data_IF_839538207339
#
_entry.id   IF_839538207339
#
_cell.length_a   1.000
_cell.length_b   1.000
_cell.length_c   1.000
_cell.angle_alpha   90.00
_cell.angle_beta   90.00
_cell.angle_gamma   90.00
#
_symmetry.space_group_name_H-M   'P 1'
#
loop_
_entity.id
_entity.type
_entity.pdbx_description
1 polymer ?
#
# COMPACT_ATOMS: atom_id res chain seq x y z
N UNK A 1 -8.02 6.68 -27.11
CA UNK A 1 -9.06 5.60 -25.99
C UNK A 1 -8.22 5.41 -25.43
N UNK A 2 -8.55 5.41 -23.99
CA UNK A 2 -7.32 4.72 -22.92
C UNK A 2 -7.47 3.51 -23.06
N UNK A 3 -6.66 2.37 -22.97
CA UNK A 3 -6.78 1.01 -22.88
C UNK A 3 -7.26 0.96 -21.28
N UNK A 4 -8.66 0.06 -21.27
CA UNK A 4 -8.89 -0.80 -19.76
C UNK A 4 -7.36 -1.18 -19.22
N UNK A 5 -7.26 -1.27 -18.14
CA UNK A 5 -6.34 -1.54 -16.96
C UNK A 5 -6.03 -2.74 -17.02
N UNK A 6 -7.04 -3.48 -17.60
CA UNK A 6 -6.33 -4.87 -17.82
C UNK A 6 -5.92 -5.10 -19.23
N UNK A 7 -6.17 -4.93 -20.50
CA UNK A 7 -5.42 -4.72 -21.34
C UNK A 7 -4.31 -3.99 -21.22
N UNK A 8 -3.72 -2.77 -20.38
CA UNK A 8 -2.67 -2.29 -20.57
C UNK A 8 -1.31 -3.15 -19.86
N UNK A 9 -2.38 -3.99 -18.31
CA UNK A 9 -1.36 -5.24 -18.12
C UNK A 9 -1.11 -6.38 -18.49
N UNK A 10 -2.07 -6.90 -19.06
CA UNK A 10 -1.68 -8.09 -20.35
C UNK A 10 -0.33 -7.71 -20.93
N UNK A 11 -0.39 -6.00 -21.39
CA UNK A 11 0.30 -5.75 -22.35
C UNK A 11 1.88 -5.68 -22.07
N UNK A 12 1.91 -5.29 -20.91
CA UNK A 12 3.39 -4.74 -19.82
C UNK A 12 3.50 -6.06 -19.68
N UNK A 13 2.59 -7.46 -19.14
CA UNK A 13 3.54 -8.40 -18.94
C UNK A 13 3.48 -9.38 -19.93
N UNK A 14 3.25 -9.38 -21.11
CA UNK A 14 3.57 -9.68 -22.46
C UNK A 14 5.11 -9.48 -22.86
N UNK A 15 5.40 -8.24 -22.52
CA UNK A 15 6.71 -7.39 -22.75
C UNK A 15 7.89 -7.75 -21.79
N UNK A 16 7.40 -7.61 -20.36
CA UNK A 16 8.07 -7.47 -19.60
C UNK A 16 8.86 -8.50 -18.42
N UNK A 17 7.41 -9.87 -18.36
CA UNK A 17 7.87 -10.91 -17.46
C UNK A 17 8.71 -11.59 -17.93
N UNK A 18 9.65 -12.04 -17.50
CA UNK A 18 10.64 -13.27 -17.62
C UNK A 18 9.65 -14.79 -18.18
N UNK A 19 10.52 -15.46 -18.77
CA UNK A 19 9.83 -16.84 -18.28
C UNK A 19 9.63 -17.79 -19.67
N UNK A 20 8.99 -18.63 -19.51
CA UNK A 20 8.44 -19.29 -20.46
C UNK A 20 6.73 -19.54 -19.60
N UNK A 21 5.51 -18.68 -19.43
CA UNK A 21 4.56 -18.90 -18.43
C UNK A 21 3.31 -18.62 -18.92
N UNK A 22 2.02 -19.55 -18.24
CA UNK A 22 0.43 -19.05 -18.54
C UNK A 22 0.19 -18.72 -17.13
N UNK A 23 -0.03 -17.46 -17.38
CA UNK A 23 -0.51 -16.64 -16.28
C UNK A 23 -1.54 -15.69 -16.33
N UNK A 24 -2.50 -16.36 -15.11
CA UNK A 24 -4.09 -15.69 -15.43
C UNK A 24 -4.09 -14.61 -14.07
N UNK A 25 -4.63 -13.50 -14.89
CA UNK A 25 -4.50 -12.27 -14.31
C UNK A 25 -5.99 -12.32 -14.15
N UNK A 26 -6.30 -11.52 -12.77
CA UNK A 26 -7.53 -11.16 -12.33
C UNK A 26 -7.51 -9.40 -11.83
N UNK A 27 -7.60 -8.75 -12.42
CA UNK A 27 -7.91 -7.39 -11.96
C UNK A 27 -9.52 -6.82 -11.60
N UNK A 28 -9.93 -6.43 -10.40
CA UNK A 28 -10.74 -6.14 -9.58
C UNK A 28 -10.45 -4.50 -9.30
N UNK A 29 -11.56 -3.50 -9.98
CA UNK A 29 -11.22 -2.51 -10.07
C UNK A 29 -12.70 -1.99 -9.75
N UNK A 30 -13.03 -1.06 -8.30
CA UNK A 30 -13.87 -0.37 -8.31
C UNK A 30 -14.17 0.43 -9.13
N UNK A 31 -15.75 1.37 -8.98
CA UNK A 31 -15.69 2.54 -9.41
C UNK A 31 -15.32 3.49 -7.89
N UNK A 32 -15.52 4.76 -8.39
CA UNK A 32 -14.61 5.89 -7.26
C UNK A 32 -16.51 6.02 -6.43
N UNK A 33 -15.77 6.13 -4.95
CA UNK A 33 -16.81 6.41 -4.31
C UNK A 33 -15.97 7.22 -3.43
N UNK A 34 -17.41 8.38 -2.45
CA UNK A 34 -17.00 8.49 -1.22
C UNK A 34 -16.92 7.89 0.01
N UNK A 35 -15.84 7.13 0.50
CA UNK A 35 -15.81 6.35 1.90
C UNK A 35 -16.43 7.64 3.51
N UNK A 36 -16.86 6.58 4.07
CA UNK A 36 -17.40 7.58 5.21
C UNK A 36 -16.05 8.17 6.46
N UNK A 37 -14.85 7.07 6.07
CA UNK A 37 -13.65 7.57 6.66
C UNK A 37 -12.94 8.74 5.83
N UNK A 38 -12.67 9.92 6.16
CA UNK A 38 -11.85 10.62 5.77
C UNK A 38 -10.73 10.68 5.52
N UNK A 39 -9.61 10.90 4.11
CA UNK A 39 -8.35 10.63 3.40
C UNK A 39 -7.71 11.62 4.89
N UNK A 40 -8.32 12.84 5.34
CA UNK A 40 -7.68 13.84 5.92
C UNK A 40 -8.70 13.92 7.41
N UNK A 41 -8.86 12.97 8.28
CA UNK A 41 -10.28 13.40 9.43
C UNK A 41 -10.22 14.40 10.41
N UNK A 42 -9.09 15.08 10.15
CA UNK A 42 -8.97 16.23 11.54
C UNK A 42 -8.94 17.83 11.24
N UNK A 43 -8.95 17.56 9.31
CA UNK A 43 -9.27 18.58 8.98
C UNK A 43 -10.33 19.33 8.06
N UNK A 44 -10.74 20.28 8.71
CA UNK A 44 -12.38 20.87 8.27
C UNK A 44 -11.95 21.44 6.71
N UNK A 45 -10.88 22.06 6.38
CA UNK A 45 -10.61 22.57 5.15
C UNK A 45 -10.60 21.66 3.71
N UNK A 46 -10.13 20.31 3.94
CA UNK A 46 -9.85 19.24 3.14
C UNK A 46 -10.97 18.53 2.78
N UNK A 47 -11.46 18.56 1.48
CA UNK A 47 -12.88 17.34 1.41
C UNK A 47 -12.05 16.30 0.94
N UNK A 48 -13.30 15.52 1.49
CA UNK A 48 -13.11 14.07 1.02
C UNK A 48 -12.84 13.41 0.04
N UNK A 49 -11.58 12.93 -0.77
CA UNK A 49 -11.33 12.75 -1.91
C UNK A 49 -12.17 11.13 -2.56
N UNK A 50 -13.24 11.30 -3.46
CA UNK A 50 -13.31 10.08 -4.05
C UNK A 50 -12.35 9.02 -3.91
N UNK A 51 -12.45 7.34 -3.76
CA UNK A 51 -11.99 6.65 -3.46
C UNK A 51 -11.89 5.62 -4.59
N UNK A 52 -11.21 4.80 -5.08
CA UNK A 52 -11.40 3.69 -6.32
C UNK A 52 -10.14 2.64 -5.57
N UNK A 53 -10.92 1.09 -5.32
CA UNK A 53 -9.79 0.39 -4.95
C UNK A 53 -9.48 -0.57 -6.21
N UNK A 54 -8.38 -1.30 -6.14
CA UNK A 54 -7.57 -1.96 -7.04
C UNK A 54 -7.16 -3.23 -6.69
N UNK A 55 -7.83 -4.44 -7.04
CA UNK A 55 -6.79 -5.80 -6.85
C UNK A 55 -6.48 -6.61 -7.44
N UNK A 56 -5.38 -6.94 -7.82
CA UNK A 56 -4.63 -7.44 -8.80
C UNK A 56 -4.35 -8.71 -8.25
N UNK A 57 -4.44 -9.80 -8.85
CA UNK A 57 -4.58 -11.04 -8.40
C UNK A 57 -3.65 -11.92 -9.44
N UNK A 58 -2.82 -12.59 -9.53
CA UNK A 58 -1.75 -13.47 -10.69
C UNK A 58 -2.12 -14.96 -10.12
N UNK A 59 -2.25 -15.93 -10.56
CA UNK A 59 -2.58 -17.42 -10.53
C UNK A 59 -1.62 -18.02 -11.91
N UNK A 60 -0.70 -19.25 -11.71
CA UNK A 60 -0.33 -20.03 -12.77
C UNK A 60 -0.33 -21.43 -12.26
N UNK A 61 -0.87 -21.95 -13.37
CA UNK A 61 -1.32 -23.38 -13.41
C UNK A 61 -2.86 -24.03 -12.24
N UNK A 62 -3.78 -22.89 -12.60
CA UNK A 62 -4.83 -22.55 -11.53
C UNK A 62 -4.73 -21.95 -9.92
N UNK A 63 -3.49 -21.98 -9.47
CA UNK A 63 -3.21 -21.72 -8.13
C UNK A 63 -2.95 -19.78 -8.21
N UNK A 64 -3.28 -18.72 -7.20
CA UNK A 64 -3.42 -17.16 -7.20
C UNK A 64 -1.80 -18.22 -6.35
N UNK A 65 -0.89 -16.66 -6.99
CA UNK A 65 0.90 -16.86 -6.86
C UNK A 65 1.00 -15.62 -6.29
N UNK A 66 0.42 -14.38 -6.18
CA UNK A 66 0.68 -13.12 -5.45
C UNK A 66 -0.09 -12.03 -6.07
N UNK A 67 -0.63 -11.48 -4.83
CA UNK A 67 -1.26 -10.29 -5.40
C UNK A 67 -0.74 -8.56 -4.70
N UNK A 68 -1.63 -7.90 -5.17
CA UNK A 68 -1.38 -6.38 -4.65
C UNK A 68 -2.85 -5.99 -4.98
N UNK A 69 -2.64 -4.78 -3.67
CA UNK A 69 -4.08 -3.99 -3.78
C UNK A 69 -3.36 -2.33 -3.38
N UNK A 70 -4.15 -1.89 -4.02
CA UNK A 70 -3.74 -0.68 -4.45
C UNK A 70 -5.25 0.59 -4.33
N UNK A 71 -4.86 1.84 -3.60
CA UNK A 71 -6.06 2.39 -3.48
C UNK A 71 -5.97 4.30 -4.04
N UNK A 72 -6.55 4.40 -4.99
CA UNK A 72 -6.15 5.41 -5.77
C UNK A 72 -7.15 6.90 -4.87
N UNK A 73 -7.19 7.73 -4.52
CA UNK A 73 -7.52 9.13 -3.93
C UNK A 73 -7.88 10.06 -4.90
N UNK A 74 -8.64 10.73 -5.42
CA UNK A 74 -8.48 11.40 -6.44
C UNK A 74 -8.96 13.18 -5.86
N UNK A 75 -7.81 13.61 -5.63
CA UNK A 75 -7.68 15.08 -4.95
C UNK A 75 -7.71 15.80 -6.35
N UNK A 76 -7.78 17.13 -5.79
CA UNK A 76 -8.31 18.45 -6.84
C UNK A 76 -7.15 18.81 -8.05
N UNK A 77 -5.79 18.75 -7.61
CA UNK A 77 -4.53 18.31 -8.32
C UNK A 77 -4.08 17.38 -8.72
N UNK A 78 -3.89 15.99 -7.54
CA UNK A 78 -3.40 14.54 -7.93
C UNK A 78 -4.26 13.72 -7.96
N UNK A 79 -3.51 12.42 -7.73
CA UNK A 79 -4.22 11.12 -8.18
C UNK A 79 -3.24 10.85 -6.86
N UNK A 80 -3.37 10.44 -5.64
CA UNK A 80 -2.88 10.10 -4.44
C UNK A 80 -3.10 8.33 -4.83
N UNK A 81 -1.88 7.58 -5.08
CA UNK A 81 -1.94 6.18 -5.01
C UNK A 81 -1.12 5.67 -3.86
N UNK A 82 -1.94 5.07 -3.02
CA UNK A 82 -1.65 3.79 -1.53
C UNK A 82 -1.41 2.73 -2.24
N UNK A 83 -0.18 2.24 -1.58
CA UNK A 83 -0.04 0.57 -2.05
C UNK A 83 -0.55 -0.26 -0.65
N UNK A 84 -1.51 -0.65 -0.54
CA UNK A 84 -2.16 -1.50 0.88
C UNK A 84 -2.02 -2.39 1.17
N UNK A 85 -1.62 -3.36 0.15
CA UNK A 85 -1.01 -4.69 0.25
C UNK A 85 -0.45 -5.26 -0.48
N UNK A 86 0.74 -5.98 -0.59
CA UNK A 86 1.28 -7.07 -1.66
C UNK A 86 1.35 -8.35 -0.54
N UNK A 87 1.28 -9.49 -1.13
CA UNK A 87 1.22 -10.62 -0.38
C UNK A 87 1.69 -11.63 -2.31
N UNK A 88 2.31 -12.93 -1.55
CA UNK A 88 2.56 -14.02 -2.22
C UNK A 88 2.01 -15.78 -1.16
N UNK A 89 2.04 -16.48 -2.19
CA UNK A 89 1.38 -17.90 -1.46
C UNK A 89 3.09 -18.37 -1.30
N UNK A 90 3.86 -18.57 -2.73
CA UNK A 90 4.81 -18.88 -2.72
C UNK A 90 4.35 -19.99 -3.89
N UNK A 91 3.14 -20.47 -4.27
CA UNK A 91 2.88 -21.39 -5.33
C UNK A 91 3.41 -20.84 -6.64
N UNK A 92 3.34 -19.43 -6.80
CA UNK A 92 3.80 -19.04 -7.96
C UNK A 92 5.00 -19.31 -8.85
N UNK A 93 5.52 -18.70 -9.83
CA UNK A 93 6.73 -19.02 -10.18
C UNK A 93 7.34 -17.29 -10.32
N UNK A 94 8.62 -17.42 -10.06
CA UNK A 94 9.62 -16.45 -9.69
C UNK A 94 10.18 -15.87 -11.45
N UNK A 95 10.55 -14.46 -11.80
CA UNK A 95 9.85 -13.81 -11.11
C UNK A 95 8.17 -12.92 -10.83
N UNK A 96 7.97 -12.55 -9.34
CA UNK A 96 6.68 -12.37 -9.29
C UNK A 96 6.34 -11.38 -9.98
N UNK A 97 5.11 -10.81 -10.49
CA UNK A 97 4.99 -9.95 -11.51
C UNK A 97 4.38 -8.57 -11.04
N UNK A 98 4.63 -8.39 -9.51
CA UNK A 98 4.23 -6.97 -8.63
C UNK A 98 4.84 -5.77 -9.36
N UNK A 99 6.00 -6.31 -9.56
CA UNK A 99 6.66 -4.88 -10.01
C UNK A 99 6.06 -4.02 -11.29
N UNK A 100 5.59 -5.13 -12.32
CA UNK A 100 4.86 -4.83 -13.11
C UNK A 100 3.58 -4.06 -13.29
N UNK A 101 2.89 -4.67 -12.67
CA UNK A 101 1.49 -4.64 -11.93
C UNK A 101 1.87 -3.04 -11.86
N UNK A 102 2.60 -2.62 -10.35
CA UNK A 102 2.93 -1.39 -9.79
C UNK A 102 2.80 -0.14 -11.39
N UNK A 103 3.98 -0.34 -11.74
CA UNK A 103 4.40 0.47 -13.05
C UNK A 103 3.34 1.18 -14.05
N UNK A 104 1.82 -0.72 -14.24
CA UNK A 104 0.91 -0.71 -15.07
C UNK A 104 0.05 0.56 -14.51
N UNK A 105 -0.41 0.36 -12.94
CA UNK A 105 -0.97 0.97 -12.48
C UNK A 105 -0.69 2.88 -12.32
N UNK A 106 0.24 2.85 -12.40
CA UNK A 106 0.60 4.11 -12.26
C UNK A 106 0.44 4.86 -13.69
N UNK A 107 0.79 3.90 -14.63
CA UNK A 107 0.96 4.36 -16.16
C UNK A 107 -0.32 4.39 -16.57
N UNK A 108 -0.86 3.74 -16.45
CA UNK A 108 -2.53 3.71 -16.15
C UNK A 108 -3.66 4.96 -15.73
N UNK A 109 -3.02 5.36 -14.58
CA UNK A 109 -3.79 6.32 -13.73
C UNK A 109 -2.65 7.57 -14.58
N UNK A 110 -1.87 7.63 -14.74
CA UNK A 110 -1.37 8.97 -15.69
C UNK A 110 -1.99 9.35 -17.08
N UNK A 111 -2.18 8.05 -17.78
CA UNK A 111 -2.89 8.38 -18.85
C UNK A 111 -4.61 8.65 -18.16
N UNK A 112 -5.05 7.99 -17.38
CA UNK A 112 -6.38 8.21 -17.34
C UNK A 112 -7.09 9.25 -16.54
N UNK A 113 -6.17 9.84 -15.62
CA UNK A 113 -6.28 10.86 -14.92
C UNK A 113 -5.91 11.78 -15.21
N UNK A 114 -4.77 12.33 -16.52
CA UNK A 114 -3.43 13.56 -16.17
C UNK A 114 -3.60 14.67 -15.40
N UNK A 115 -3.62 13.36 -14.13
CA UNK A 115 -3.05 14.27 -13.22
C UNK A 115 -1.56 14.49 -12.32
N UNK A 116 -0.99 14.75 -11.38
CA UNK A 116 0.67 14.35 -11.30
C UNK A 116 -0.26 13.09 -10.35
N UNK A 117 0.45 12.33 -10.69
CA UNK A 117 0.28 10.95 -8.89
C UNK A 117 1.72 11.28 -8.35
N UNK A 118 0.84 10.90 -7.12
CA UNK A 118 1.52 10.99 -5.62
C UNK A 118 1.47 9.67 -5.05
N UNK A 119 2.60 8.32 -5.57
CA UNK A 119 2.82 6.68 -4.83
C UNK A 119 3.23 7.35 -3.16
N UNK A 120 2.70 6.53 -2.85
CA UNK A 120 2.76 6.34 -1.23
C UNK A 120 2.55 5.45 -0.60
N UNK A 121 4.13 4.42 0.11
CA UNK A 121 3.88 3.04 0.12
C UNK A 121 4.34 2.91 1.73
N UNK A 122 3.98 2.31 2.56
CA UNK A 122 4.25 1.90 4.13
C UNK A 122 4.51 0.11 3.90
N UNK A 123 6.24 -0.03 4.10
CA UNK A 123 6.62 -1.54 3.84
C UNK A 123 7.28 -1.53 5.34
N UNK A 124 6.13 -3.18 6.08
CA UNK A 124 6.58 -3.48 6.87
C UNK A 124 6.82 -5.22 6.51
N UNK A 125 7.36 -5.84 6.97
CA UNK A 125 7.57 -7.20 7.18
C UNK A 125 6.21 -7.94 7.81
N UNK A 126 5.21 -8.70 7.26
CA UNK A 126 4.37 -9.72 7.94
C UNK A 126 4.05 -10.80 7.33
N UNK A 127 4.11 -11.65 8.21
CA UNK A 127 3.79 -13.24 7.43
C UNK A 127 2.70 -13.17 6.23
N UNK A 128 2.04 -13.00 6.54
CA UNK A 128 0.26 -12.54 5.61
C UNK A 128 0.05 -11.36 5.40
N UNK A 129 -0.60 -10.67 4.39
CA UNK A 129 -1.44 -9.67 4.38
C UNK A 129 -2.76 -10.14 3.24
N UNK A 130 -2.60 -11.17 2.35
CA UNK A 130 -3.78 -10.96 1.44
C UNK A 130 -4.12 -13.05 1.91
N UNK A 131 -2.92 -13.79 1.76
CA UNK A 131 -3.25 -15.00 1.96
C UNK A 131 -3.05 -15.42 3.35
N UNK A 132 -4.29 -15.94 4.04
CA UNK A 132 -4.33 -16.94 5.08
C UNK A 132 -3.31 -18.09 4.98
N UNK A 133 -2.53 -17.81 6.08
CA UNK A 133 -1.83 -19.61 6.26
C UNK A 133 -0.70 -19.99 5.11
N UNK A 134 -0.60 -18.80 4.11
CA UNK A 134 0.30 -19.00 3.32
C UNK A 134 1.69 -18.72 3.50
N UNK A 135 1.92 -18.62 4.82
CA UNK A 135 3.81 -18.78 5.84
C UNK A 135 3.91 -20.32 5.96
N UNK A 136 2.97 -20.86 6.27
CA UNK A 136 2.53 -22.59 6.85
C UNK A 136 3.21 -23.22 5.37
N UNK A 137 3.12 -22.94 4.37
CA UNK A 137 3.08 -23.69 3.63
C UNK A 137 4.43 -24.50 3.07
N UNK A 138 5.46 -23.59 3.60
CA UNK A 138 6.96 -24.56 3.16
C UNK A 138 7.58 -23.61 1.96
N UNK A 139 6.54 -23.36 1.36
CA UNK A 139 7.26 -23.03 0.12
C UNK A 139 7.36 -21.01 -0.68
N UNK A 140 6.57 -20.53 0.25
CA UNK A 140 6.39 -19.28 0.58
C UNK A 140 7.20 -18.53 1.23
N UNK A 141 8.65 -18.29 0.56
CA UNK A 141 9.62 -17.06 0.96
C UNK A 141 9.39 -15.60 1.48
N UNK A 142 9.02 -15.15 2.94
CA UNK A 142 8.67 -14.18 3.65
C UNK A 142 10.15 -13.13 3.96
N UNK A 143 9.99 -12.18 3.51
CA UNK A 143 11.35 -11.41 3.32
C UNK A 143 11.72 -10.73 4.92
N UNK A 144 12.57 -10.32 5.49
CA UNK A 144 13.16 -10.16 6.70
C UNK A 144 12.35 -8.24 5.86
N UNK A 145 12.45 -7.24 7.37
CA UNK A 145 12.26 -5.96 7.19
C UNK A 145 12.95 -5.32 6.44
N UNK A 146 14.38 -5.23 6.54
CA UNK A 146 15.87 -4.79 5.16
C UNK A 146 15.37 -5.49 4.06
N UNK A 147 15.11 -6.88 3.85
CA UNK A 147 15.05 -7.34 2.07
C UNK A 147 13.86 -6.63 1.70
N UNK A 148 12.92 -6.34 2.49
CA UNK A 148 11.68 -5.83 2.07
C UNK A 148 11.80 -4.15 1.77
N UNK A 149 12.87 -3.63 2.40
CA UNK A 149 13.40 -2.10 1.83
C UNK A 149 14.26 -2.22 0.70
N UNK A 150 14.67 -3.12 0.42
CA UNK A 150 15.60 -3.31 -0.31
C UNK A 150 14.70 -3.66 -1.66
N UNK A 151 13.61 -4.96 -1.62
CA UNK A 151 12.65 -5.18 -2.50
C UNK A 151 11.80 -3.86 -2.93
N UNK A 152 11.70 -3.20 -2.48
CA UNK A 152 10.35 -1.83 -2.72
C UNK A 152 11.70 -0.91 -3.67
N UNK A 153 12.68 -0.57 -3.11
CA UNK A 153 13.47 0.49 -3.62
C UNK A 153 14.11 -0.43 -5.13
N UNK A 154 14.19 -1.71 -5.02
CA UNK A 154 14.50 -2.17 -6.36
C UNK A 154 13.34 -2.44 -7.43
N UNK A 155 12.37 -2.22 -6.94
CA UNK A 155 10.98 -2.35 -7.19
C UNK A 155 10.38 -1.15 -8.01
N UNK A 156 10.91 0.17 -7.67
CA UNK A 156 10.62 1.44 -7.54
C UNK A 156 12.08 2.25 -8.29
N UNK A 157 13.07 1.31 -8.49
CA UNK A 157 14.24 2.46 -8.96
C UNK A 157 14.25 2.88 -10.33
N UNK A 158 13.12 2.30 -11.13
CA UNK A 158 13.70 2.38 -12.56
C UNK A 158 12.41 3.33 -12.98
N UNK A 159 11.57 3.50 -12.27
CA UNK A 159 10.27 4.24 -12.51
C UNK A 159 10.52 5.65 -12.78
N UNK A 160 10.35 5.99 -13.98
CA UNK A 160 10.62 7.54 -14.47
C UNK A 160 9.64 8.25 -13.52
N UNK A 161 10.32 9.37 -12.72
CA UNK A 161 9.44 9.97 -11.48
C UNK A 161 10.19 11.38 -11.92
N UNK A 162 9.17 12.60 -11.07
CA UNK A 162 9.86 13.51 -10.79
C UNK A 162 10.78 13.60 -9.96
N UNK A 163 10.20 12.98 -8.37
CA UNK A 163 10.93 13.11 -7.18
C UNK A 163 10.92 11.47 -6.62
N UNK A 164 11.92 10.85 -5.50
CA UNK A 164 11.47 10.21 -5.09
C UNK A 164 12.36 10.01 -3.26
N UNK A 165 11.39 9.90 -2.14
CA UNK A 165 11.68 9.87 -1.17
C UNK A 165 11.75 8.65 -0.51
N UNK A 166 12.80 7.75 0.32
CA UNK A 166 12.78 6.77 1.47
C UNK A 166 12.83 7.55 2.55
N UNK A 167 12.34 7.06 3.59
CA UNK A 167 12.25 7.47 4.64
C UNK A 167 12.03 5.87 5.74
N UNK A 168 13.25 5.71 6.96
CA UNK A 168 13.33 4.63 7.73
C UNK A 168 12.94 5.50 9.48
N UNK A 169 11.99 5.55 9.67
CA UNK A 169 11.61 6.20 10.95
C UNK A 169 12.23 5.24 12.20
N UNK A 170 13.15 5.97 13.01
CA UNK A 170 14.33 5.92 13.77
C UNK A 170 14.93 5.26 13.32
N UNK A 171 15.90 5.94 11.91
CA UNK A 171 16.99 5.96 11.79
C UNK A 171 17.32 7.09 11.04
N UNK A 172 18.93 6.96 11.06
CA UNK A 172 19.49 8.98 10.64
C UNK A 172 19.94 8.53 9.30
N UNK A 173 20.04 9.02 8.50
CA UNK A 173 20.87 8.91 6.82
C UNK A 173 21.45 7.92 6.73
N UNK A 174 22.84 7.71 7.84
CA UNK A 174 23.93 7.43 7.89
C UNK A 174 23.82 5.75 8.32
N UNK A 175 23.18 5.76 9.16
CA UNK A 175 22.71 4.26 9.67
C UNK A 175 21.45 3.43 8.84
N UNK A 176 20.64 4.13 8.27
CA UNK A 176 20.17 3.60 6.67
C UNK A 176 20.82 3.15 5.71
N UNK A 177 21.70 4.30 5.54
CA UNK A 177 22.59 3.82 4.12
C UNK A 177 23.18 2.35 4.45
N UNK A 178 23.43 1.74 5.42
CA UNK A 178 24.11 0.45 5.99
C UNK A 178 22.50 -0.36 5.53
N UNK A 179 21.65 -0.31 5.39
CA UNK A 179 19.95 -0.89 5.39
C UNK A 179 20.04 -0.94 3.98
N UNK A 180 19.46 0.22 3.23
CA UNK A 180 19.21 0.48 2.14
C UNK A 180 19.95 2.01 1.50
N UNK A 181 20.54 1.10 0.01
CA UNK A 181 21.17 2.51 -0.52
C UNK A 181 20.41 3.49 -1.00
N UNK A 182 20.68 4.71 -0.75
CA UNK A 182 20.18 6.12 -0.97
C UNK A 182 20.77 6.72 -2.51
N UNK A 183 20.77 5.70 -3.70
CA UNK A 183 21.44 5.71 -4.64
C UNK A 183 20.37 6.36 -5.59
N UNK A 184 20.63 6.45 -7.39
CA UNK A 184 19.70 6.24 -8.53
C UNK A 184 18.80 7.82 -8.14
N UNK A 185 19.25 9.02 -7.50
CA UNK A 185 18.42 10.28 -7.41
C UNK A 185 17.33 10.10 -6.22
N UNK A 186 17.16 8.76 -5.09
CA UNK A 186 16.66 8.91 -4.17
C UNK A 186 16.74 9.85 -2.88
N UNK A 187 16.33 10.92 -2.24
CA UNK A 187 16.25 11.74 -1.30
C UNK A 187 15.80 10.99 0.18
N UNK A 188 17.07 10.69 0.77
CA UNK A 188 16.71 10.27 2.19
C UNK A 188 15.98 11.10 3.04
N UNK A 189 14.62 11.09 3.58
CA UNK A 189 13.07 11.94 4.11
C UNK A 189 12.03 11.31 3.46
N UNK A 190 11.27 12.72 3.33
CA UNK A 190 9.79 12.41 3.37
C UNK A 190 9.57 13.66 2.65
N UNK A 191 8.60 13.72 1.44
CA UNK A 191 7.94 15.09 1.01
C UNK A 191 7.19 16.21 1.98
N UNK A 192 6.99 15.76 3.31
CA UNK A 192 6.19 16.80 4.24
C UNK A 192 7.48 17.56 4.59
N UNK A 193 8.35 17.16 5.40
CA UNK A 193 9.39 17.74 5.79
C UNK A 193 10.75 18.06 4.18
N UNK A 194 10.94 18.11 3.11
CA UNK A 194 11.64 18.49 2.22
C UNK A 194 10.61 19.73 1.11
N UNK A 195 9.36 19.57 0.73
CA UNK A 195 8.58 20.52 0.39
C UNK A 195 7.79 21.58 0.93
N UNK A 196 8.77 23.04 0.68
CA UNK A 196 7.98 24.15 0.87
C UNK A 196 6.84 24.43 1.18
N UNK A 197 5.97 24.18 0.14
CA UNK A 197 4.60 24.46 0.45
C UNK A 197 3.73 23.31 1.14
N UNK A 198 4.67 22.21 1.11
CA UNK A 198 3.88 20.93 2.33
C UNK A 198 4.45 21.78 3.52
N UNK A 199 5.50 22.19 4.04
CA UNK A 199 6.30 22.11 5.22
C UNK A 199 5.48 23.67 6.44
N UNK A 200 4.24 24.32 5.10
CA UNK A 200 3.41 25.38 5.82
C UNK A 200 1.92 24.93 6.79
N UNK A 201 1.61 23.12 5.95
CA UNK A 201 0.66 22.94 6.67
C UNK A 201 0.33 22.26 7.58
N UNK A 202 -0.59 22.33 8.23
CA UNK A 202 -0.66 22.10 9.32
C UNK A 202 -1.04 20.21 9.54
N UNK A 203 -0.83 19.53 10.60
CA UNK A 203 -0.33 17.80 10.17
C UNK A 203 -1.58 16.97 9.50
N UNK A 204 -2.72 18.01 10.66
CA UNK A 204 -3.90 17.78 9.56
C UNK A 204 -4.51 17.33 8.56
N UNK A 205 -3.99 18.51 7.63
CA UNK A 205 -4.42 18.36 6.53
C UNK A 205 -3.05 17.95 5.37
N UNK A 206 -1.96 17.68 6.64
CA UNK A 206 -0.59 17.30 5.74
C UNK A 206 -0.57 15.94 5.45
N UNK A 207 -0.58 15.28 6.90
CA UNK A 207 -0.31 13.36 6.88
C UNK A 207 -2.35 12.67 6.65
N UNK A 208 -1.96 11.65 5.13
CA UNK A 208 -2.84 11.31 4.78
C UNK A 208 -2.99 9.93 5.71
N UNK A 209 -4.39 9.74 5.64
CA UNK A 209 -4.95 8.54 6.70
C UNK A 209 -5.66 7.44 6.14
N UNK A 210 -4.57 6.44 6.17
CA UNK A 210 -4.67 5.43 5.94
C UNK A 210 -4.62 4.00 6.72
N UNK A 211 -5.84 2.67 6.31
CA UNK A 211 -5.84 1.92 6.89
C UNK A 211 -4.76 1.15 7.42
N UNK A 212 -4.43 0.61 8.84
CA UNK A 212 -3.57 0.02 9.13
C UNK A 212 -1.94 0.62 8.69
N UNK A 213 -2.19 1.45 9.06
CA UNK A 213 -1.29 2.29 8.83
C UNK A 213 -0.19 3.41 10.46
N UNK A 214 0.88 3.26 10.43
CA UNK A 214 1.41 3.62 11.90
C UNK A 214 1.32 5.24 12.08
N UNK A 215 1.43 6.00 10.71
CA UNK A 215 1.63 7.38 10.66
C UNK A 215 -0.20 7.44 11.33
N UNK A 216 -1.26 7.01 10.66
CA UNK A 216 -2.13 6.92 10.52
C UNK A 216 -2.81 6.88 12.15
N UNK A 217 -2.56 5.55 12.43
CA UNK A 217 -2.62 5.24 14.24
C UNK A 217 -2.08 6.58 15.24
N UNK A 218 -0.86 6.99 14.70
CA UNK A 218 -0.20 7.64 15.58
C UNK A 218 -0.72 9.45 15.64
N UNK A 219 -1.32 9.82 14.14
CA UNK A 219 -1.88 10.95 14.10
C UNK A 219 -3.27 10.90 15.40
N UNK A 220 -3.77 9.71 15.07
CA UNK A 220 -4.82 9.70 16.18
C UNK A 220 -4.57 9.44 17.54
N UNK A 221 -3.39 9.53 17.69
CA UNK A 221 -3.13 9.18 19.56
C UNK A 221 -2.85 10.66 19.38
N UNK A 222 -1.71 11.63 18.53
CA UNK A 222 -2.43 12.84 18.79
C UNK A 222 -3.37 13.76 19.04
N UNK A 223 -4.10 13.66 18.06
CA UNK A 223 -5.46 13.90 18.01
C UNK A 223 -6.66 13.84 19.40
N UNK A 224 -6.15 12.52 19.91
CA UNK A 224 -6.78 12.21 20.70
C UNK A 224 -6.06 12.41 21.94
N UNK A 225 -4.74 12.80 22.08
CA UNK A 225 -4.05 13.44 23.12
C UNK A 225 -4.83 14.44 24.86
N UNK A 226 -4.90 14.17 25.27
CA UNK A 226 -5.70 15.35 26.52
C UNK A 226 -4.02 15.73 27.31
N UNK A 227 -3.37 15.53 26.94
CA UNK A 227 -2.32 16.38 28.15
C UNK A 227 -1.23 17.30 26.68
N UNK A 228 -1.10 18.10 27.20
CA UNK A 228 -0.35 19.08 26.68
C UNK A 228 0.77 18.27 26.94
N UNK A 229 1.88 19.13 26.14
CA UNK A 229 3.65 19.29 26.51
C UNK A 229 4.02 19.96 27.50
N UNK A 230 3.28 21.05 28.10
CA UNK A 230 3.68 21.86 29.15
C UNK A 230 2.46 21.32 30.57
N UNK A 231 2.17 20.11 30.24
CA UNK A 231 1.41 19.76 31.53
C UNK A 231 -0.15 20.46 31.78
N UNK A 232 -0.64 21.26 31.07
CA UNK A 232 -1.83 21.54 30.98
C UNK A 232 -2.89 20.44 30.58
N UNK A 233 -3.83 20.42 31.04
CA UNK A 233 -4.77 19.64 30.24
C UNK A 233 -5.78 20.21 29.19
N UNK A 234 -5.89 19.47 28.15
CA UNK A 234 -6.91 20.04 27.06
C UNK A 234 -7.86 19.31 27.57
N UNK A 235 -8.91 20.81 27.61
CA UNK A 235 -10.67 20.15 28.54
C UNK A 235 -11.31 19.32 27.13
N UNK A 236 -11.68 17.97 27.86
CA UNK A 236 -12.38 17.46 26.57
C UNK A 236 -13.66 18.17 26.49
N UNK A 237 -14.00 17.88 25.02
CA UNK A 237 -15.11 18.27 24.29
C UNK A 237 -16.39 17.80 25.12
N UNK A 238 -17.63 18.54 25.45
CA UNK A 238 -18.36 18.03 26.53
C UNK A 238 -18.90 16.83 25.76
N UNK A 239 -19.71 15.95 25.96
CA UNK A 239 -20.63 14.72 25.97
C UNK A 239 -21.39 15.05 24.86
N UNK A 240 -21.83 16.24 24.64
CA UNK A 240 -22.62 17.03 23.49
C UNK A 240 -22.08 17.69 22.62
N UNK A 241 -20.82 17.40 22.03
CA UNK A 241 -20.42 18.00 21.35
C UNK A 241 -20.60 17.81 19.91
N UNK A 242 -20.66 18.77 18.78
CA UNK A 242 -20.83 18.16 17.72
C UNK A 242 -19.88 17.74 16.51
N UNK A 243 -20.02 17.67 15.77
CA UNK A 243 -18.83 17.10 15.17
C UNK A 243 -17.64 18.08 14.63
N UNK A 244 -17.98 18.91 14.11
CA UNK A 244 -17.25 20.51 13.79
C UNK A 244 -16.50 20.87 15.04
N UNK A 245 -16.83 20.90 15.99
CA UNK A 245 -16.01 21.06 17.50
C UNK A 245 -15.23 19.82 17.89
N UNK A 246 -15.69 18.60 17.46
CA UNK A 246 -14.78 17.61 17.78
C UNK A 246 -13.72 17.74 16.97
N UNK A 247 -13.75 17.93 15.68
CA UNK A 247 -12.78 18.05 14.59
C UNK A 247 -12.19 19.57 14.72
N UNK A 248 -12.28 20.36 14.85
CA UNK A 248 -11.50 21.96 15.66
C UNK A 248 -10.72 21.23 16.71
N UNK A 249 -11.45 20.54 17.67
CA UNK A 249 -10.54 20.12 19.25
C UNK A 249 -9.00 19.53 18.37
N UNK A 250 -9.72 18.54 17.75
CA UNK A 250 -8.38 17.45 17.75
C UNK A 250 -7.30 18.26 16.23
N UNK A 251 -7.64 19.16 15.57
CA UNK A 251 -7.01 19.93 14.78
C UNK A 251 -5.77 20.47 15.83
N UNK A 252 -6.57 21.43 16.53
CA UNK A 252 -5.77 22.30 17.53
C UNK A 252 -4.93 21.16 19.04
N UNK A 253 -4.99 19.79 18.64
CA UNK A 253 -4.00 19.05 19.83
C UNK A 253 -3.41 18.71 18.26
N UNK A 254 -3.09 18.30 17.59
CA UNK A 254 -2.28 18.52 16.65
C UNK A 254 -1.40 19.13 16.10
N UNK A 255 -1.70 20.90 15.81
CA UNK A 255 -0.99 21.82 16.08
C UNK A 255 -0.02 21.98 17.03
N UNK A 256 0.20 21.10 18.37
CA UNK A 256 1.16 21.25 19.25
C UNK A 256 2.28 20.47 18.81
N UNK A 257 2.13 19.52 17.84
CA UNK A 257 3.11 18.95 17.13
C UNK A 257 3.71 19.07 16.13
N UNK A 258 5.06 19.59 15.86
CA UNK A 258 5.69 19.79 14.52
C UNK A 258 5.78 18.61 13.70
N UNK A 259 6.11 19.37 12.31
CA UNK A 259 6.02 17.79 11.39
C UNK A 259 7.48 17.44 11.55
N UNK A 260 8.37 17.94 12.31
CA UNK A 260 9.51 17.55 12.43
C UNK A 260 9.45 16.10 14.01
N UNK A 261 8.83 16.65 14.50
CA UNK A 261 8.77 16.02 15.70
C UNK A 261 7.51 14.80 15.77
N UNK A 262 6.42 15.13 14.73
CA UNK A 262 5.71 14.21 13.85
C UNK A 262 6.90 12.40 13.48
N UNK A 263 7.24 13.32 13.11
CA UNK A 263 8.38 11.92 12.16
C UNK A 263 9.63 11.55 13.26
N UNK A 264 10.34 12.21 14.06
CA UNK A 264 10.97 11.82 14.75
C UNK A 264 10.09 10.91 15.86
N UNK A 265 8.83 11.13 16.06
CA UNK A 265 8.36 10.62 17.41
C UNK A 265 7.50 9.11 16.80
N UNK A 266 7.41 9.34 15.31
CA UNK A 266 7.29 8.16 14.74
C UNK A 266 7.93 7.00 14.62
N UNK A 267 9.47 7.24 14.88
CA UNK A 267 10.01 6.25 15.17
C UNK A 267 10.54 5.15 16.22
N UNK A 268 9.71 5.88 17.69
CA UNK A 268 9.78 5.50 18.78
C UNK A 268 8.52 4.27 18.86
N UNK A 269 7.51 4.12 17.78
CA UNK A 269 6.46 3.48 17.90
C UNK A 269 6.77 2.09 17.43
N UNK A 270 6.07 1.19 18.29
CA UNK A 270 5.80 -0.05 18.16
C UNK A 270 6.22 -0.96 16.60
N UNK A 271 5.40 -0.18 15.84
CA UNK A 271 5.38 -0.64 14.43
C UNK A 271 7.23 -0.49 13.61
N UNK A 272 7.73 0.58 13.99
CA UNK A 272 9.08 1.40 13.98
C UNK A 272 10.05 1.25 14.75
N UNK A 273 9.85 0.46 15.95
CA UNK A 273 10.68 0.32 17.01
C UNK A 273 11.09 -0.93 17.35
N UNK A 274 11.63 -1.12 18.42
CA UNK A 274 12.56 -3.03 18.83
C UNK A 274 13.05 -3.45 17.71
N UNK A 275 14.04 -2.87 17.02
CA UNK A 275 14.35 -3.79 16.12
C UNK A 275 13.52 -3.73 14.75
N UNK A 276 12.51 -3.66 14.66
CA UNK A 276 12.06 -3.49 13.48
C UNK A 276 12.46 -2.19 12.53
N UNK A 277 12.35 -2.60 10.97
CA UNK A 277 13.16 -1.68 9.62
C UNK A 277 12.65 -1.97 9.21
N UNK A 278 10.87 -0.39 9.32
CA UNK A 278 10.16 -0.14 8.26
C UNK A 278 10.31 0.94 7.28
N UNK A 279 10.03 1.19 6.59
CA UNK A 279 10.40 2.21 5.84
C UNK A 279 8.84 3.45 4.90
N UNK A 280 9.22 4.38 4.74
CA UNK A 280 7.72 4.94 3.89
C UNK A 280 8.64 5.20 2.26
N UNK A 281 8.15 5.07 1.47
CA UNK A 281 8.33 5.48 0.05
C UNK A 281 7.44 5.93 -0.71
N UNK A 282 7.86 7.44 -0.98
CA UNK A 282 7.15 8.35 -1.50
C UNK A 282 7.63 8.72 -2.65
N UNK A 283 7.13 8.54 -4.29
CA UNK A 283 7.45 9.29 -5.31
C UNK A 283 6.39 10.12 -5.88
N UNK A 284 6.72 10.97 -6.96
CA UNK A 284 5.76 12.50 -7.50
C UNK A 284 6.15 12.09 -9.08
N UNK A 285 5.05 11.77 -10.11
CA UNK A 285 4.86 11.95 -11.06
C UNK A 285 4.12 12.84 -11.93
N UNK A 286 4.91 13.53 -12.62
CA UNK A 286 4.02 14.72 -13.19
C UNK A 286 3.31 14.27 -14.13
N UNK A 287 1.86 15.00 -14.56
CA UNK A 287 1.23 14.68 -15.59
C UNK A 287 1.50 14.52 -17.04
N UNK A 288 1.08 13.60 -17.96
CA UNK A 288 1.14 13.80 -18.85
C UNK A 288 0.94 15.31 -19.97
N UNK A 289 1.67 15.81 -20.28
CA UNK A 289 1.59 17.50 -21.13
C UNK A 289 0.68 16.94 -22.58
N UNK A 290 0.01 15.96 -23.18
CA UNK A 290 -0.37 15.51 -24.57
C UNK A 290 -1.96 16.29 -24.40
N UNK A 291 -1.84 17.35 -25.61
CA UNK A 291 -3.10 17.44 -25.65
C UNK A 291 -4.09 16.73 -26.38
N UNK A 292 -5.33 16.21 -25.53
CA UNK A 292 -5.94 15.84 -26.89
C UNK A 292 -6.86 16.78 -27.35
N UNK A 293 -7.09 16.52 -28.96
CA UNK A 293 -8.06 17.10 -29.84
C UNK A 293 -9.61 15.80 -29.49
N UNK A 294 -10.00 17.40 -28.92
CA UNK A 294 -11.26 16.72 -28.85
C UNK A 294 -11.88 15.45 -28.43
N UNK A 295 -11.92 14.88 -27.42
CA UNK A 295 -12.58 14.17 -26.58
C UNK A 295 -13.66 14.49 -25.83
N UNK A 296 -14.95 14.08 -25.51
CA UNK A 296 -15.66 14.75 -24.18
C UNK A 296 -15.27 14.20 -23.17
N UNK A 297 -15.18 14.81 -22.02
CA UNK A 297 -14.08 14.91 -20.91
C UNK A 297 -15.16 13.73 -19.75
N UNK A 298 -16.23 13.51 -20.38
CA UNK A 298 -16.71 12.00 -20.01
C UNK A 298 -15.55 10.92 -19.08
N UNK A 299 -15.44 11.59 -18.04
CA UNK A 299 -14.74 10.25 -17.56
C UNK A 299 -15.88 9.33 -17.21
N UNK A 300 -15.16 8.11 -18.45
CA UNK A 300 -16.31 6.81 -17.59
C UNK A 300 -15.44 6.05 -16.61
N UNK A 301 -16.16 6.40 -15.48
CA UNK A 301 -15.62 5.49 -14.36
C UNK A 301 -16.13 4.16 -14.38
N UNK A 302 -15.68 3.26 -14.75
CA UNK A 302 -16.10 1.39 -15.51
C UNK A 302 -15.50 0.96 -13.93
N UNK A 303 -16.47 0.50 -12.88
CA UNK A 303 -15.78 -0.95 -12.16
C UNK A 303 -17.35 -1.04 -11.53
N UNK A 304 -16.74 -1.96 -10.42
CA UNK A 304 -17.45 -2.53 -9.60
C UNK A 304 -18.35 -1.79 -8.22
N UNK A 305 -19.22 -1.92 -7.40
CA UNK A 305 -19.53 -1.13 -6.20
C UNK A 305 -18.43 -1.52 -5.34
N UNK A 306 -18.25 -0.68 -4.36
CA UNK A 306 -17.40 -0.66 -3.11
C UNK A 306 -17.21 -1.92 -2.38
N UNK A 307 -18.58 -1.92 -1.94
CA UNK A 307 -19.44 -3.03 -1.01
C UNK A 307 -18.75 -4.46 -2.27
N UNK A 308 -19.22 -4.37 -3.28
CA UNK A 308 -18.90 -5.83 -3.92
C UNK A 308 -17.93 -6.36 -4.00
N UNK A 309 -16.55 -5.36 -4.01
CA UNK A 309 -15.11 -5.68 -3.90
C UNK A 309 -14.78 -6.02 -2.87
N UNK A 310 -15.62 -4.97 -1.50
CA UNK A 310 -14.85 -5.75 -0.34
C UNK A 310 -15.37 -7.26 -0.28
N UNK A 311 -16.67 -7.69 -0.31
CA UNK A 311 -17.28 -8.76 -0.42
C UNK A 311 -16.64 -9.94 -1.19
N UNK A 312 -15.71 -9.59 -2.38
CA UNK A 312 -14.74 -10.39 -3.23
C UNK A 312 -13.63 -10.42 -2.64
N UNK A 313 -12.72 -9.67 -2.17
CA UNK A 313 -11.70 -9.70 -1.15
C UNK A 313 -12.15 -10.61 -0.13
N UNK A 314 -12.79 -10.31 0.76
CA UNK A 314 -13.42 -10.88 1.92
C UNK A 314 -13.71 -12.38 1.75
N UNK A 315 -13.91 -12.97 0.47
CA UNK A 315 -13.97 -14.30 0.00
C UNK A 315 -12.25 -14.93 -0.07
N UNK A 316 -11.42 -13.57 -0.52
CA UNK A 316 -10.54 -13.94 -0.69
C UNK A 316 -9.32 -14.15 0.48
N UNK A 317 -9.73 -13.54 0.97
CA UNK A 317 -9.31 -13.29 2.44
C UNK A 317 -9.43 -14.01 4.01
N UNK A 318 -10.46 -15.12 3.30
CA UNK A 318 -11.30 -16.20 4.31
C UNK A 318 -10.83 -17.29 3.78
N UNK A 319 -10.27 -17.74 2.83
CA UNK A 319 -9.83 -18.95 2.07
C UNK A 319 -8.54 -19.45 3.05
N UNK A 320 -7.91 -20.75 2.33
CA UNK A 320 -6.63 -21.12 3.04
C UNK A 320 -5.64 -21.39 2.24
N UNK A 321 -4.63 -21.18 1.90
CA UNK A 321 -3.03 -21.07 0.80
C UNK A 321 -2.49 -22.24 1.42
N UNK A 322 -2.65 -22.79 2.77
CA UNK A 322 -1.65 -23.75 3.85
C UNK A 322 -1.02 -24.98 2.58
N UNK A 323 -1.89 -25.71 1.73
CA UNK A 323 -1.24 -27.04 1.12
C UNK A 323 -1.59 -26.38 -0.79
N UNK A 324 -0.95 -27.03 -1.59
CA UNK A 324 -1.48 -27.15 -3.22
C UNK A 324 -2.55 -27.24 -3.53
N UNK A 325 -3.27 -27.96 -2.99
CA UNK A 325 -4.69 -28.30 -2.76
C UNK A 325 -6.26 -27.32 -2.66
N UNK A 326 -5.55 -27.26 -1.41
CA UNK A 326 -6.34 -25.81 -0.32
C UNK A 326 -6.43 -24.53 -1.36
N UNK A 327 -5.13 -24.19 -1.83
CA UNK A 327 -4.73 -23.21 -2.73
C UNK A 327 -5.66 -23.30 -4.24
N UNK A 328 -5.52 -24.59 -4.48
CA UNK A 328 -6.19 -24.66 -5.80
C UNK A 328 -8.13 -24.64 -5.31
N UNK A 329 -8.36 -25.13 -4.63
CA UNK A 329 -9.70 -24.87 -4.06
C UNK A 329 -9.89 -23.59 -4.15
N UNK A 330 -9.46 -22.97 -3.15
CA UNK A 330 -9.34 -21.44 -3.07
C UNK A 330 -9.86 -20.93 -4.61
N UNK A 331 -8.47 -20.53 -4.95
CA UNK A 331 -8.63 -20.07 -6.28
C UNK A 331 -9.78 -20.33 -6.92
N UNK A 332 -10.07 -21.64 -7.42
CA UNK A 332 -11.31 -21.95 -8.22
C UNK A 332 -12.80 -21.39 -7.54
N UNK A 333 -13.04 -21.33 -6.39
CA UNK A 333 -13.77 -20.92 -5.62
C UNK A 333 -13.74 -19.43 -5.92
N UNK A 334 -12.85 -18.95 -5.59
CA UNK A 334 -12.91 -17.13 -5.59
C UNK A 334 -12.95 -16.94 -6.91
N UNK A 335 -12.43 -17.33 -8.19
CA UNK A 335 -12.80 -17.27 -9.30
C UNK A 335 -14.33 -17.53 -9.68
N UNK A 336 -14.83 -18.71 -9.63
CA UNK A 336 -16.12 -18.96 -9.16
C UNK A 336 -16.96 -17.47 -8.58
N UNK A 337 -16.91 -17.28 -7.70
CA UNK A 337 -18.20 -16.86 -7.28
C UNK A 337 -17.35 -15.10 -7.56
N UNK A 338 -16.55 -14.74 -8.19
CA UNK A 338 -16.30 -13.67 -9.14
C UNK A 338 -16.92 -13.48 -10.66
N UNK A 339 -16.67 -14.48 -10.81
CA UNK A 339 -18.09 -14.90 -11.94
C UNK A 339 -19.48 -14.98 -11.85
N UNK A 340 -19.96 -15.16 -11.06
CA UNK A 340 -21.12 -15.53 -10.20
C UNK A 340 -21.85 -14.26 -9.83
N UNK A 341 -21.30 -13.46 -9.55
CA UNK A 341 -21.40 -11.83 -8.52
C UNK A 341 -21.12 -10.88 -9.76
N UNK A 342 -20.65 -10.57 -10.70
CA UNK A 342 -20.50 -9.68 -11.52
C UNK A 342 -20.61 -10.22 -12.65
N UNK A 343 -22.08 -9.58 -12.82
CA UNK A 343 -22.82 -9.98 -14.19
C UNK A 343 -22.06 -9.52 -15.74
N UNK A 344 -21.23 -8.21 -15.57
CA UNK A 344 -20.75 -7.90 -16.81
C UNK A 344 -19.24 -8.42 -16.86
N UNK A 345 -18.74 -9.08 -17.77
CA UNK A 345 -17.46 -9.77 -17.99
C UNK A 345 -16.32 -8.33 -18.11
N UNK A 346 -16.51 -7.64 -19.08
CA UNK A 346 -15.78 -6.91 -19.79
C UNK A 346 -15.27 -5.79 -18.23
N UNK A 347 -15.68 -5.73 -16.90
CA UNK A 347 -15.35 -5.50 -15.67
C UNK A 347 -14.68 -6.17 -14.92
N UNK A 348 -14.27 -7.18 -15.49
CA UNK A 348 -13.17 -8.71 -14.52
C UNK A 348 -13.08 -9.47 -15.85
N UNK A 349 -12.04 -9.13 -16.37
CA UNK A 349 -11.26 -10.43 -17.23
C UNK A 349 -10.23 -11.17 -16.63
N UNK A 350 -10.87 -12.74 -16.46
CA UNK A 350 -9.90 -13.32 -16.11
C UNK A 350 -9.04 -13.38 -17.55
N UNK A 351 -7.78 -13.07 -17.37
CA UNK A 351 -7.05 -13.52 -19.05
C UNK A 351 -6.02 -14.17 -18.58
N UNK A 352 -5.77 -15.05 -19.31
CA UNK A 352 -4.75 -16.10 -19.81
C UNK A 352 -4.00 -14.85 -20.72
N UNK A 353 -2.62 -14.77 -19.94
CA UNK A 353 -1.37 -14.19 -20.84
C UNK A 353 0.18 -15.26 -21.04
N UNK A 354 -0.12 -15.98 -21.88
CA UNK A 354 0.83 -16.83 -22.56
C UNK A 354 2.59 -15.60 -22.86
N UNK A 355 3.18 -16.28 -21.84
CA UNK A 355 4.30 -15.45 -22.11
C UNK A 355 5.87 -16.23 -22.63
N UNK A 356 6.11 -15.83 -23.41
CA UNK A 356 7.60 -16.38 -24.16
C UNK A 356 8.73 -15.32 -24.25
N UNK A 357 9.47 -15.13 -22.45
CA UNK A 357 10.04 -13.72 -23.07
C UNK A 357 11.15 -14.50 -22.41
N UNK A 358 12.40 -15.04 -22.89
CA UNK A 358 13.64 -15.54 -22.41
C UNK A 358 14.51 -14.54 -22.17
N UNK A 359 14.38 -13.38 -22.24
CA UNK A 359 15.49 -12.17 -22.18
C UNK A 359 14.83 -11.07 -20.89
N UNK A 360 14.56 -11.65 -19.49
CA UNK A 360 14.95 -11.13 -18.15
C UNK A 360 15.12 -11.82 -17.01
N UNK A 361 15.93 -12.97 -17.05
CA UNK A 361 16.19 -13.82 -15.97
C UNK A 361 17.18 -13.08 -15.03
N UNK A 362 16.84 -12.12 -14.12
CA UNK A 362 17.63 -11.80 -13.28
C UNK A 362 18.01 -13.01 -12.04
N UNK A 363 18.93 -13.44 -12.11
CA UNK A 363 19.33 -14.75 -11.30
C UNK A 363 18.63 -14.18 -9.60
N UNK A 364 18.28 -14.75 -9.06
CA UNK A 364 17.88 -14.16 -8.02
C UNK A 364 19.11 -14.83 -6.73
N UNK A 365 19.71 -14.09 -6.21
CA UNK A 365 20.54 -14.09 -5.56
C UNK A 365 20.06 -15.18 -3.96
N UNK A 366 20.08 -16.43 -3.60
CA UNK A 366 19.82 -17.14 -2.32
C UNK A 366 20.29 -16.67 -1.28
N UNK A 367 18.84 -15.88 -0.94
CA UNK A 367 19.54 -15.37 1.06
C UNK A 367 18.83 -15.96 0.77
N UNK A 368 19.22 -16.83 2.34
CA UNK A 368 18.80 -17.61 3.69
C UNK A 368 17.55 -17.59 4.51
N UNK A 369 16.86 -18.33 4.52
CA UNK A 369 15.33 -18.32 4.87
C UNK A 369 16.03 -17.46 6.43
N UNK A 370 14.67 -16.50 6.53
CA UNK A 370 14.99 -16.53 7.81
C UNK A 370 14.04 -16.89 9.14
N UNK A 371 14.62 -17.43 9.93
CA UNK A 371 13.22 -17.47 10.98
C UNK A 371 12.53 -16.80 11.50
N UNK A 372 11.82 -16.69 11.88
CA UNK A 372 10.70 -16.31 12.54
C UNK A 372 10.52 -15.83 13.62
N UNK A 373 11.16 -14.40 13.92
CA UNK A 373 11.38 -14.16 15.58
C UNK A 373 10.33 -14.10 16.29
N UNK A 374 9.21 -15.01 16.70
CA UNK A 374 8.62 -15.76 17.71
C UNK A 374 9.20 -14.62 18.82
N UNK A 375 8.87 -13.40 19.48
CA UNK A 375 8.76 -12.90 21.17
C UNK A 375 8.60 -13.53 21.65
N UNK A 376 8.70 -14.49 22.39
CA UNK A 376 8.34 -15.64 23.46
C UNK A 376 8.46 -14.41 24.90
N UNK A 377 7.24 -13.90 24.89
CA UNK A 377 7.54 -13.39 26.28
C UNK A 377 7.41 -14.31 27.40
N UNK A 378 8.81 -14.57 28.11
CA UNK A 378 9.30 -14.57 29.21
C UNK A 378 8.37 -14.34 30.45
N UNK A 379 7.37 -15.33 30.96
CA UNK A 379 6.77 -15.02 32.37
C UNK A 379 7.72 -14.66 33.35
N UNK A 380 8.03 -13.77 34.30
CA UNK A 380 8.16 -13.44 35.14
C UNK A 380 7.89 -14.91 36.25
N UNK A 381 9.11 -15.24 36.76
CA UNK A 381 8.70 -16.20 37.91
C UNK A 381 8.27 -14.75 38.85
N UNK A 382 7.02 -15.25 39.80
CA UNK A 382 7.09 -14.53 40.52
C UNK A 382 7.83 -15.45 42.03
N UNK A 383 8.33 -14.36 42.63
CA UNK A 383 9.40 -14.76 43.80
C UNK A 383 8.42 -15.58 44.49
N UNK A 384 8.90 -16.78 45.49
CA UNK A 384 8.74 -17.20 46.34
C UNK A 384 8.60 -16.90 47.81
N UNK A 385 7.24 -16.74 48.19
CA UNK A 385 6.80 -16.29 49.40
C UNK A 385 8.00 -17.07 50.69
N UNK A 386 8.41 -16.02 51.45
CA UNK A 386 9.46 -17.17 52.55
C UNK A 386 8.50 -16.78 53.50
N UNK A 387 8.48 -18.59 54.42
CA UNK A 387 7.76 -18.53 55.44
C UNK A 387 9.04 -18.75 56.61
#
# INVERSE_FOLDING_TARGET
>A
MVANLQDALNAKLSEKLSGKRDVSVVALVSSFTQLKQHLFPFSSSMPNPPIKKILIAFAESGVLGSAIEIHLFKLADRILVYVSKVDSTGFGSSPSPISIAVECVLDWAKASFRRDIHLHIFARAQNAYIFPNSEKNGKKRVLSDTQLQRWWKNTLDELDTTRKWLFLPGFTQDEATSIIKCDNGWVYGNPHQSDADLKQRHLSSLIPYFEDDPKSRFLDELANSTEALDGRALKKPRRESNKEEDVSHKQEALDRTSIEEFWERLGYRQECASGRVTGFFFLQFAADEQPRENVDDTETDSGIAIELFHRIHDLLTNSEFITQDSATSATSSWIGNIKSLIDDPDIYVTTSVKIDNPSVAKKTVATEPVKAQVLTVRKKKRPASAM
#
